data_IF_977947103859
#
_entry.id   IF_977947103859
#
_cell.length_a   1.000
_cell.length_b   1.000
_cell.length_c   1.000
_cell.angle_alpha   90.00
_cell.angle_beta   90.00
_cell.angle_gamma   90.00
#
_symmetry.space_group_name_H-M   'P 1'
#
loop_
_entity.id
_entity.type
_entity.pdbx_description
1 polymer ?
#
# COMPACT_ATOMS: atom_id res chain seq x y z
N UNK A 1 9.19 9.28 18.45
CA UNK A 1 8.93 10.15 17.59
C UNK A 1 9.52 9.49 16.38
N UNK A 2 10.15 9.01 16.34
CA UNK A 2 10.79 8.59 14.69
C UNK A 2 10.49 7.34 14.61
N UNK A 3 9.39 6.40 15.54
CA UNK A 3 8.83 5.44 14.62
C UNK A 3 7.77 5.79 14.17
N UNK A 4 7.00 6.80 13.80
CA UNK A 4 5.54 6.96 12.89
C UNK A 4 5.64 7.89 11.79
N UNK A 5 6.98 8.20 11.72
CA UNK A 5 7.68 8.50 10.66
C UNK A 5 7.51 7.90 9.33
N UNK A 6 7.64 6.79 9.39
CA UNK A 6 8.48 5.44 8.14
C UNK A 6 7.11 4.86 8.35
N UNK A 7 5.73 4.85 9.08
CA UNK A 7 4.46 3.55 8.78
C UNK A 7 3.89 4.51 7.87
N UNK A 8 3.48 5.87 7.05
CA UNK A 8 2.44 6.15 6.05
C UNK A 8 3.64 5.32 4.68
N UNK A 9 4.69 5.73 4.45
CA UNK A 9 5.40 5.82 3.47
C UNK A 9 5.72 3.93 2.99
N UNK A 10 6.05 3.09 4.31
CA UNK A 10 6.62 2.00 3.92
C UNK A 10 4.79 1.66 3.56
N UNK A 11 3.54 1.53 3.94
CA UNK A 11 2.21 0.97 3.54
C UNK A 11 2.16 1.20 2.50
N UNK A 12 2.71 3.19 1.60
CA UNK A 12 2.28 3.21 0.35
C UNK A 12 2.95 3.05 -0.32
N UNK A 13 4.28 2.27 -0.44
CA UNK A 13 5.23 1.57 -0.90
C UNK A 13 4.66 -0.20 -1.26
N UNK A 14 4.35 -0.85 -0.01
CA UNK A 14 3.80 -2.03 0.25
C UNK A 14 2.12 -1.96 -0.92
N UNK A 15 1.03 -1.19 -0.95
CA UNK A 15 0.25 -1.13 -1.61
C UNK A 15 0.39 -0.81 -2.95
N UNK A 16 1.33 -0.71 -3.74
CA UNK A 16 2.40 -0.14 -4.66
C UNK A 16 2.59 -1.72 -5.13
N UNK A 17 3.47 -2.76 -4.51
CA UNK A 17 4.02 -3.97 -4.86
C UNK A 17 2.55 -4.71 -4.79
N UNK A 18 1.96 -4.28 -4.25
CA UNK A 18 0.35 -5.54 -3.76
C UNK A 18 -0.36 -5.21 -5.35
N UNK A 19 -0.46 -3.98 -5.74
CA UNK A 19 -0.93 -3.59 -7.12
C UNK A 19 -0.33 -4.11 -8.32
N UNK A 20 1.01 -4.33 -7.96
CA UNK A 20 1.49 -4.05 -9.30
C UNK A 20 2.28 -5.84 -9.36
N UNK A 21 2.37 -6.18 -8.60
CA UNK A 21 2.86 -7.72 -7.97
C UNK A 21 4.45 -7.23 -8.06
N UNK A 22 4.89 -6.16 -8.01
CA UNK A 22 6.66 -6.19 -8.36
C UNK A 22 6.85 -4.81 -7.39
N UNK A 23 8.33 -5.43 -6.76
CA UNK A 23 8.32 -4.15 -5.53
C UNK A 23 9.30 -2.84 -6.57
N UNK A 24 9.08 -1.73 -6.23
CA UNK A 24 9.16 -0.53 -6.68
C UNK A 24 10.75 -0.22 -6.89
N UNK A 25 11.57 -1.10 -6.10
CA UNK A 25 13.05 -1.01 -5.81
C UNK A 25 13.63 -1.76 -5.62
N UNK A 26 13.67 -2.53 -7.24
CA UNK A 26 14.01 -3.74 -6.98
C UNK A 26 15.13 -3.77 -7.92
N UNK A 27 16.70 -4.55 -6.60
CA UNK A 27 17.87 -4.27 -7.75
C UNK A 27 18.65 -3.11 -7.60
N UNK A 28 18.24 -2.52 -6.58
CA UNK A 28 19.09 -1.34 -5.75
C UNK A 28 20.15 -1.93 -4.87
N UNK A 29 21.68 -0.92 -4.78
CA UNK A 29 22.29 -0.88 -4.02
C UNK A 29 21.66 -0.09 -2.87
N UNK A 30 22.45 -0.64 -1.31
CA UNK A 30 21.87 0.13 -0.24
C UNK A 30 21.37 1.53 -0.70
N UNK A 31 22.74 2.54 -0.87
CA UNK A 31 22.78 3.46 -1.04
C UNK A 31 21.57 4.62 -1.90
N UNK A 32 21.79 4.00 -3.21
CA UNK A 32 20.94 3.99 -4.24
C UNK A 32 19.06 3.78 -3.81
N UNK A 33 18.99 3.20 -3.13
CA UNK A 33 17.88 2.45 -2.51
C UNK A 33 17.55 3.95 -1.40
N UNK A 34 18.31 3.97 -0.48
CA UNK A 34 18.04 5.14 0.40
C UNK A 34 17.60 6.45 -0.69
N UNK A 35 18.24 7.19 -1.56
CA UNK A 35 18.05 8.57 -2.53
C UNK A 35 16.70 8.21 -3.09
N UNK A 36 16.57 6.54 -3.32
CA UNK A 36 15.50 6.77 -3.93
C UNK A 36 14.06 6.59 -3.68
N UNK A 37 14.04 6.00 -2.03
CA UNK A 37 12.92 6.26 -1.00
C UNK A 37 12.52 7.41 -1.47
N UNK A 38 14.09 8.30 -1.08
CA UNK A 38 13.69 10.21 -0.38
C UNK A 38 12.78 10.30 -1.51
N UNK A 39 13.25 10.60 -3.06
CA UNK A 39 12.97 10.85 -3.97
C UNK A 39 11.62 10.49 -4.94
N UNK A 40 11.19 9.15 -4.62
CA UNK A 40 9.97 8.64 -5.43
C UNK A 40 8.94 9.21 -5.58
N UNK A 41 8.54 9.70 -6.51
CA UNK A 41 7.45 9.70 -7.03
C UNK A 41 6.87 8.22 -8.05
N UNK A 42 5.28 7.72 -7.17
CA UNK A 42 5.01 6.26 -8.04
C UNK A 42 4.41 6.75 -8.98
N UNK A 43 4.26 5.61 -10.21
CA UNK A 43 3.72 5.83 -11.02
C UNK A 43 2.50 4.77 -10.57
N UNK A 44 1.69 5.16 -10.35
CA UNK A 44 0.44 4.51 -9.91
C UNK A 44 -0.21 3.74 -11.34
N UNK A 45 -0.55 2.46 -11.42
CA UNK A 45 -0.69 1.44 -12.58
C UNK A 45 -3.00 2.04 -12.67
N UNK A 46 -3.24 2.00 -14.16
CA UNK A 46 -4.36 2.56 -14.32
C UNK A 46 -5.25 1.66 -14.03
N UNK A 47 -4.87 0.07 -13.45
CA UNK A 47 -5.87 -0.80 -13.17
C UNK A 47 -6.53 -0.62 -11.32
N UNK A 48 -6.08 0.70 -10.74
CA UNK A 48 -6.62 0.99 -9.43
C UNK A 48 -7.31 1.73 -8.95
N UNK A 49 -8.20 1.47 -8.72
CA UNK A 49 -9.28 2.27 -8.92
C UNK A 49 -9.11 3.96 -8.30
N UNK A 50 -9.52 5.48 -8.17
CA UNK A 50 -9.39 6.27 -7.77
C UNK A 50 -9.17 6.58 -6.55
N UNK A 51 -9.75 6.22 -5.68
CA UNK A 51 -9.78 5.89 -4.36
C UNK A 51 -8.57 5.36 -3.78
N UNK A 52 -8.01 4.49 -3.90
CA UNK A 52 -6.77 3.48 -4.12
C UNK A 52 -5.44 4.12 -4.28
N UNK A 53 -5.64 5.17 -5.64
CA UNK A 53 -4.79 5.94 -6.21
C UNK A 53 -4.50 7.03 -5.10
N UNK A 54 -5.56 7.66 -4.89
CA UNK A 54 -5.90 9.17 -4.14
C UNK A 54 -4.97 8.71 -2.64
N UNK A 55 -5.35 6.99 -2.22
CA UNK A 55 -4.75 6.87 -0.50
C UNK A 55 -3.09 6.24 -0.87
N UNK A 56 -2.62 5.82 -2.10
CA UNK A 56 -1.52 5.76 -2.34
C UNK A 56 -0.18 6.74 -2.04
N UNK A 57 -1.25 7.83 -3.47
CA UNK A 57 -0.57 9.40 -3.44
C UNK A 57 -0.51 10.19 -2.00
N UNK A 58 -1.34 9.74 -1.13
CA UNK A 58 -1.06 10.66 0.02
C UNK A 58 -0.37 10.04 1.07
N UNK A 59 -0.07 8.60 0.97
CA UNK A 59 1.00 8.14 2.13
C UNK A 59 2.33 7.95 1.40
N UNK A 60 2.24 8.65 0.10
CA UNK A 60 3.54 8.27 -0.28
C UNK A 60 4.40 9.88 -0.51
N UNK A 61 3.56 11.02 -0.13
CA UNK A 61 3.59 12.60 -0.07
C UNK A 61 5.20 12.53 0.50
N UNK A 62 6.47 13.30 0.29
CA UNK A 62 7.70 13.72 0.40
C UNK A 62 7.47 14.50 1.34
N UNK A 63 6.56 15.56 1.14
CA UNK A 63 6.17 16.57 2.68
C UNK A 63 6.03 15.83 3.99
N UNK A 64 7.08 15.40 4.78
CA UNK A 64 6.17 15.03 5.54
C UNK A 64 5.01 15.56 6.63
N UNK A 65 4.85 17.09 6.72
CA UNK A 65 3.94 17.45 7.60
C UNK A 65 2.03 17.32 6.56
N UNK A 66 2.39 16.66 5.34
CA UNK A 66 1.19 16.77 4.89
C UNK A 66 1.08 15.28 4.48
N UNK A 67 1.94 14.15 4.64
CA UNK A 67 1.93 13.16 4.96
C UNK A 67 1.48 12.26 6.19
N UNK A 68 0.29 11.47 6.21
CA UNK A 68 0.11 10.90 7.24
C UNK A 68 0.71 10.08 7.55
N UNK A 69 0.88 10.57 9.50
CA UNK A 69 2.01 9.72 10.14
C UNK A 69 1.20 8.40 11.29
N UNK A 70 0.27 9.04 12.09
CA UNK A 70 -0.50 8.33 12.56
C UNK A 70 -0.90 6.85 12.19
N UNK A 71 -1.51 5.55 12.61
CA UNK A 71 -2.24 5.03 12.20
C UNK A 71 -3.83 5.28 12.36
N UNK A 72 -4.44 6.14 13.00
CA UNK A 72 -5.57 7.15 13.39
C UNK A 72 -5.86 8.08 12.37
N UNK A 73 -5.05 8.85 11.28
CA UNK A 73 -4.39 9.67 10.07
C UNK A 73 -5.16 8.69 9.16
N UNK A 74 -4.81 7.62 8.60
CA UNK A 74 -5.05 6.87 7.89
C UNK A 74 -6.46 6.10 8.04
N UNK A 75 -6.89 5.72 8.56
CA UNK A 75 -8.13 5.15 9.05
C UNK A 75 -9.02 5.74 9.06
N UNK A 76 -9.23 7.45 8.99
CA UNK A 76 -9.82 8.29 8.81
C UNK A 76 -10.03 8.72 7.61
N UNK A 77 -9.16 8.16 6.69
CA UNK A 77 -9.04 8.39 5.13
C UNK A 77 -10.54 7.85 4.43
N UNK A 78 -11.15 8.73 3.32
CA UNK A 78 -12.14 8.45 3.34
C UNK A 78 -12.69 6.91 2.17
N UNK A 79 -10.93 6.52 1.58
CA UNK A 79 -11.89 5.34 1.50
C UNK A 79 -11.24 4.17 2.66
N UNK A 80 -10.71 3.89 3.23
CA UNK A 80 -10.85 3.08 4.70
C UNK A 80 -11.70 3.21 5.44
N UNK A 81 -11.93 4.69 5.66
CA UNK A 81 -13.35 4.44 6.39
C UNK A 81 -14.70 4.17 5.89
N UNK A 82 -14.88 4.08 4.82
CA UNK A 82 -16.05 3.86 4.17
C UNK A 82 -15.79 2.27 3.51
N UNK A 83 -14.68 2.02 4.28
CA UNK A 83 -14.93 0.13 4.17
C UNK A 83 -15.75 -0.53 5.32
N UNK A 84 -17.49 -1.05 4.52
CA UNK A 84 -17.63 -1.63 5.58
C UNK A 84 -17.47 -2.16 6.60
N UNK A 85 -17.62 -2.18 8.05
CA UNK A 85 -17.29 -2.71 9.01
C UNK A 85 -17.99 -4.25 9.77
N UNK A 86 -18.68 -3.92 8.96
CA UNK A 86 -19.93 -5.32 8.39
C UNK A 86 -20.02 -6.19 7.33
N UNK A 87 -19.68 -7.56 7.55
CA UNK A 87 -20.09 -7.96 5.84
C UNK A 87 -21.09 -7.31 5.07
N UNK A 88 -21.02 -6.69 4.31
CA UNK A 88 -21.50 -5.98 3.60
C UNK A 88 -21.62 -6.81 2.09
N UNK A 89 -22.97 -7.13 1.44
CA UNK A 89 -23.24 -8.03 0.06
C UNK A 89 -21.65 -7.91 -1.25
N UNK A 90 -20.83 -7.36 -1.15
CA UNK A 90 -19.73 -7.19 -1.61
C UNK A 90 -19.00 -7.94 -1.15
N UNK A 91 -19.18 -9.44 -0.68
CA UNK A 91 -18.24 -10.34 -0.38
C UNK A 91 -17.08 -10.46 -0.92
N UNK A 92 -15.88 -9.29 -0.83
CA UNK A 92 -14.53 -10.17 -1.55
C UNK A 92 -14.46 -11.28 -0.05
N UNK A 93 -14.78 -12.36 -0.84
CA UNK A 93 -13.98 -13.48 0.40
C UNK A 93 -12.88 -13.90 0.12
N UNK A 94 -12.10 -13.09 0.69
CA UNK A 94 -10.81 -12.61 0.50
C UNK A 94 -10.09 -14.50 0.81
N UNK A 95 -10.21 -15.36 1.92
CA UNK A 95 -10.15 -16.32 2.09
C UNK A 95 -10.06 -17.80 1.18
N UNK A 96 -11.07 -17.46 0.31
CA UNK A 96 -11.32 -18.29 -0.73
C UNK A 96 -10.92 -17.67 -1.97
N UNK A 97 -10.52 -16.50 -2.08
CA UNK A 97 -9.74 -15.66 -3.40
C UNK A 97 -8.39 -16.36 -3.27
N UNK A 98 -7.90 -16.61 -1.67
CA UNK A 98 -6.70 -16.31 -1.59
C UNK A 98 -5.71 -18.39 -2.21
N UNK A 99 -6.90 -18.86 -1.58
CA UNK A 99 -6.81 -20.42 -1.19
C UNK A 99 -7.10 -20.82 -2.50
N UNK A 100 -7.62 -19.86 -3.52
CA UNK A 100 -7.53 -20.29 -5.34
C UNK A 100 -6.45 -20.20 -5.70
N UNK A 101 -5.64 -19.11 -5.24
CA UNK A 101 -4.50 -18.69 -5.91
C UNK A 101 -3.48 -19.42 -5.61
N UNK A 102 -3.29 -20.03 -4.76
CA UNK A 102 -2.25 -20.79 -3.81
C UNK A 102 -2.22 -21.94 -4.54
N UNK A 103 -1.33 -22.50 -5.22
CA UNK A 103 -1.23 -23.72 -5.50
C UNK A 103 -1.07 -25.04 -4.20
N UNK A 104 -2.31 -26.01 -3.82
CA UNK A 104 -1.91 -27.06 -3.54
C UNK A 104 -0.60 -27.35 -3.37
N UNK A 105 -0.42 -27.91 -1.63
CA UNK A 105 0.71 -27.86 -1.26
C UNK A 105 1.47 -29.31 -1.35
N UNK A 106 0.96 -30.39 -1.98
CA UNK A 106 0.94 -31.38 -2.65
C UNK A 106 1.95 -32.18 -3.88
N UNK A 107 2.79 -30.53 -4.09
CA UNK A 107 3.79 -30.96 -5.39
C UNK A 107 5.02 -30.18 -4.86
N UNK A 108 5.40 -31.06 -3.76
CA UNK A 108 6.72 -30.64 -3.22
C UNK A 108 7.78 -31.92 -2.31
#
# INVERSE_FOLDING_TARGET
MESDLICGKALGISLVEIATGIHPFERLQQFELMIKIETWVPEIPNIISNQMSELILNLLKTDLNQRPSSYDEILEMPVVKNVPQEPSKQEVDFVTSILQKIPPLDDF
#
